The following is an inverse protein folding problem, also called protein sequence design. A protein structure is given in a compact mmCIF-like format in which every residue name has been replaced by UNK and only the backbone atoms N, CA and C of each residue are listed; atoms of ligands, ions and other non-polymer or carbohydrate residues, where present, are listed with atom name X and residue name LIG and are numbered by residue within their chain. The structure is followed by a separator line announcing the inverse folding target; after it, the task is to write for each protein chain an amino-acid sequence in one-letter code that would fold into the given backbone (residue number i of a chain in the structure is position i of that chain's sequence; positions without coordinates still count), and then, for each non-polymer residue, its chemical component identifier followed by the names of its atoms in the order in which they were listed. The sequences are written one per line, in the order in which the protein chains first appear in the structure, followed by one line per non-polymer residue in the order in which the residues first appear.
data_IF_332763193887
#
_entry.id   IF_332763193887
#
_cell.length_a   1.000
_cell.length_b   1.000
_cell.length_c   1.000
_cell.angle_alpha   90.00
_cell.angle_beta   90.00
_cell.angle_gamma   90.00
#
_symmetry.space_group_name_H-M   'P 1'
#
loop_
_entity.id
_entity.type
_entity.pdbx_description
1 polymer ?
#
# COMPACT_ATOMS: atom_id res chain seq x y z
N UNK A 1 48.37 -34.49 15.73
CA UNK A 1 47.90 -33.83 14.33
C UNK A 1 47.52 -32.86 13.64
N UNK A 2 47.76 -31.37 14.01
CA UNK A 2 49.33 -30.91 13.46
C UNK A 2 48.61 -30.78 11.69
N UNK A 3 48.04 -29.27 11.60
CA UNK A 3 48.60 -28.61 10.26
C UNK A 3 47.49 -28.95 9.21
N UNK A 4 46.96 -27.60 8.34
CA UNK A 4 47.36 -26.85 7.83
C UNK A 4 46.64 -25.72 7.39
N UNK A 5 46.69 -24.67 7.68
CA UNK A 5 46.15 -23.37 7.41
C UNK A 5 46.25 -23.34 5.97
N UNK A 6 45.42 -23.09 4.74
CA UNK A 6 46.46 -22.36 3.28
C UNK A 6 45.88 -20.83 3.31
N UNK A 7 46.94 -19.92 2.75
CA UNK A 7 46.37 -18.87 2.81
C UNK A 7 46.62 -19.18 1.02
N UNK A 8 45.98 -18.28 0.21
CA UNK A 8 46.02 -18.06 -0.95
C UNK A 8 45.06 -16.38 -1.39
N UNK A 9 46.43 -15.13 -0.99
CA UNK A 9 45.68 -13.95 -1.78
C UNK A 9 46.19 -13.65 -3.34
N UNK A 10 45.38 -13.19 -3.58
CA UNK A 10 45.26 -13.21 -5.18
C UNK A 10 45.16 -11.37 -5.20
N UNK A 11 45.50 -10.38 -5.18
CA UNK A 11 45.64 -9.14 -5.62
C UNK A 11 45.55 -9.15 -7.41
N UNK A 12 44.79 -8.66 -7.90
CA UNK A 12 44.86 -8.18 -9.57
C UNK A 12 43.86 -6.94 -9.33
N UNK A 13 43.86 -5.31 -10.16
CA UNK A 13 45.17 -4.89 -11.14
C UNK A 13 44.55 -3.52 -11.32
N UNK A 14 44.84 -2.80 -10.86
CA UNK A 14 44.56 -0.91 -11.65
C UNK A 14 44.23 -0.94 -12.94
N UNK A 15 43.56 -0.75 -13.32
CA UNK A 15 43.61 0.17 -14.89
C UNK A 15 42.58 1.22 -14.89
N UNK A 16 43.40 2.47 -15.24
CA UNK A 16 42.56 3.88 -15.56
C UNK A 16 42.72 3.83 -16.89
N UNK A 17 42.09 5.23 -16.90
CA UNK A 17 41.99 5.93 -18.46
C UNK A 17 40.69 5.31 -19.57
N UNK A 18 39.05 6.30 -19.97
CA UNK A 18 39.95 8.14 -20.31
C UNK A 18 38.63 8.50 -20.52
N UNK A 19 38.28 9.60 -20.24
CA UNK A 19 37.28 11.08 -20.71
C UNK A 19 37.05 10.68 -22.17
N UNK A 20 35.71 10.65 -23.02
CA UNK A 20 35.81 11.17 -24.32
C UNK A 20 34.24 12.56 -24.20
N UNK A 21 34.81 13.48 -24.87
CA UNK A 21 34.10 14.24 -24.63
C UNK A 21 33.34 13.91 -26.36
N UNK A 22 32.04 14.30 -26.77
CA UNK A 22 31.45 14.30 -27.99
C UNK A 22 30.43 15.07 -27.84
N UNK A 23 30.72 15.92 -29.07
CA UNK A 23 29.34 17.07 -29.35
C UNK A 23 28.50 16.54 -29.98
N UNK A 24 27.08 17.68 -29.98
CA UNK A 24 25.95 17.37 -31.10
C UNK A 24 25.63 16.70 -31.44
N UNK A 25 23.92 16.44 -31.29
CA UNK A 25 23.13 16.44 -32.26
C UNK A 25 21.78 16.85 -31.43
N UNK A 26 20.97 17.93 -31.87
CA UNK A 26 19.61 18.22 -31.15
C UNK A 26 18.65 17.60 -32.19
N UNK A 27 18.22 16.58 -32.37
CA UNK A 27 16.61 15.92 -32.80
C UNK A 27 15.20 16.28 -31.98
N UNK A 28 14.82 16.98 -32.20
CA UNK A 28 13.37 17.43 -31.92
C UNK A 28 12.24 16.37 -32.35
N UNK A 29 12.23 15.45 -32.03
CA UNK A 29 11.10 14.09 -31.55
C UNK A 29 10.37 14.46 -30.74
N UNK A 30 9.21 15.07 -31.42
CA UNK A 30 7.59 15.65 -30.61
C UNK A 30 7.33 14.09 -30.95
N UNK A 31 7.45 13.38 -29.73
CA UNK A 31 6.37 12.28 -29.18
C UNK A 31 5.83 12.55 -28.02
N UNK A 32 4.41 12.50 -27.88
CA UNK A 32 3.81 13.09 -27.26
C UNK A 32 3.66 11.92 -25.81
N UNK A 33 4.89 12.41 -25.09
CA UNK A 33 4.69 11.89 -23.57
C UNK A 33 3.59 12.26 -22.81
N UNK A 34 3.13 11.31 -22.59
CA UNK A 34 2.03 11.01 -21.83
C UNK A 34 2.61 11.70 -20.40
N UNK A 35 2.24 13.10 -19.57
CA UNK A 35 3.00 13.48 -18.86
C UNK A 35 2.63 12.58 -17.21
N UNK A 36 4.00 12.65 -16.70
CA UNK A 36 4.55 11.32 -15.69
C UNK A 36 4.20 12.35 -14.65
N UNK A 37 2.82 13.13 -13.88
CA UNK A 37 2.86 14.24 -13.39
C UNK A 37 3.72 13.35 -12.25
N UNK A 38 4.72 14.49 -11.51
CA UNK A 38 5.19 14.10 -11.07
C UNK A 38 4.41 14.08 -8.99
N UNK A 39 4.74 12.62 -8.61
CA UNK A 39 3.99 11.95 -7.63
C UNK A 39 4.62 13.30 -6.46
N UNK A 40 3.64 14.24 -6.18
CA UNK A 40 3.70 14.78 -4.78
C UNK A 40 3.28 14.19 -3.60
N UNK A 41 3.92 13.28 -2.95
CA UNK A 41 3.43 12.40 -2.02
C UNK A 41 3.87 11.12 -1.81
N UNK A 42 3.85 10.31 -0.05
CA UNK A 42 4.47 9.09 -0.32
C UNK A 42 4.18 8.40 -1.54
N UNK A 43 5.21 7.26 -1.65
CA UNK A 43 5.03 6.20 -2.80
C UNK A 43 3.75 5.19 -2.59
N UNK A 44 2.65 5.18 -3.81
CA UNK A 44 1.86 4.48 -3.57
C UNK A 44 2.22 3.19 -3.36
N UNK A 45 1.41 2.19 -3.15
CA UNK A 45 1.02 0.75 -3.02
C UNK A 45 -0.28 0.01 -3.36
N UNK A 46 -0.15 -1.31 -3.39
CA UNK A 46 -1.57 -2.45 -3.33
C UNK A 46 -1.30 -2.74 -2.00
N UNK A 47 -3.06 -2.77 -1.86
CA UNK A 47 -3.22 -3.74 -0.67
C UNK A 47 -3.62 -4.91 -1.61
N UNK A 48 -2.55 -5.44 -1.51
CA UNK A 48 -3.13 -7.32 -2.59
C UNK A 48 -3.71 -8.34 -1.39
N UNK A 49 -4.65 -9.20 -1.31
CA UNK A 49 -5.07 -9.99 -0.34
C UNK A 49 -4.59 -11.33 -1.46
N UNK A 50 -3.62 -11.67 -0.17
CA UNK A 50 -2.22 -12.62 -0.31
C UNK A 50 -3.27 -14.38 -0.75
N UNK A 51 -4.48 -14.58 -0.44
CA UNK A 51 -4.80 -15.65 -1.10
C UNK A 51 -5.36 -15.64 -2.70
N UNK A 52 -5.61 -14.83 -3.63
CA UNK A 52 -6.06 -14.70 -5.03
C UNK A 52 -5.71 -13.38 -5.44
N UNK A 53 -4.80 -12.45 -4.90
CA UNK A 53 -3.90 -11.82 -5.53
C UNK A 53 -5.06 -10.28 -6.25
N UNK A 54 -5.85 -10.19 -5.86
CA UNK A 54 -6.98 -9.15 -5.78
C UNK A 54 -6.55 -7.79 -5.35
N UNK A 55 -6.57 -6.89 -5.10
CA UNK A 55 -6.10 -5.66 -4.49
C UNK A 55 -8.23 -5.10 -4.09
N UNK A 56 -7.67 -4.09 -3.19
CA UNK A 56 -8.45 -3.26 -2.09
C UNK A 56 -8.75 -2.73 -3.28
N UNK A 57 -9.93 -2.05 -3.38
CA UNK A 57 -10.11 -1.37 -3.91
C UNK A 57 -11.07 0.16 -3.54
N UNK A 58 -11.62 -0.15 -2.34
CA UNK A 58 -12.67 0.86 -1.30
C UNK A 58 -13.44 -0.61 -0.67
N UNK A 59 -14.53 -0.43 -1.67
CA UNK A 59 -15.77 -1.12 -0.93
C UNK A 59 -15.75 -2.91 -1.36
N UNK A 60 -14.83 -3.19 -2.22
CA UNK A 60 -14.27 -4.18 -2.94
C UNK A 60 -13.07 -4.48 -3.25
N UNK A 61 -13.00 -5.83 -3.16
CA UNK A 61 -11.51 -6.46 -3.86
C UNK A 61 -12.02 -6.66 -5.39
N UNK A 62 -10.70 -5.88 -6.39
CA UNK A 62 -10.64 -6.33 -7.89
C UNK A 62 -9.70 -6.54 -8.34
N UNK A 63 -9.13 -6.35 -9.29
CA UNK A 63 -8.17 -6.87 -9.86
C UNK A 63 -7.30 -5.30 -9.61
N UNK A 64 -5.81 -5.36 -9.76
CA UNK A 64 -5.01 -4.59 -9.28
C UNK A 64 -5.02 -3.40 -10.36
N UNK A 65 -5.06 -2.45 -10.48
CA UNK A 65 -4.66 -1.26 -11.46
C UNK A 65 -4.79 0.12 -10.84
N UNK A 66 -4.66 1.13 -11.53
CA UNK A 66 -4.39 2.56 -11.14
C UNK A 66 -4.93 2.87 -9.95
N UNK A 67 -6.40 2.58 -9.85
CA UNK A 67 -7.58 3.05 -9.07
C UNK A 67 -7.56 2.03 -7.38
N UNK A 68 -7.04 1.49 -7.39
CA UNK A 68 -6.71 0.34 -6.39
C UNK A 68 -5.09 0.52 -5.59
N UNK A 69 -4.43 1.75 -5.52
CA UNK A 69 -3.28 2.23 -5.31
C UNK A 69 -3.66 2.85 -4.01
N UNK A 70 -2.97 2.94 -3.18
CA UNK A 70 -3.23 3.35 -2.17
C UNK A 70 -1.83 4.43 -1.34
N UNK A 71 -2.01 5.27 -0.70
CA UNK A 71 -0.60 5.77 0.42
C UNK A 71 -1.09 6.04 1.77
N UNK A 72 -0.17 6.21 2.46
CA UNK A 72 -0.45 6.82 4.39
C UNK A 72 -0.16 7.78 4.53
N UNK A 73 0.00 8.23 5.28
CA UNK A 73 -0.51 9.10 5.85
C UNK A 73 -0.94 9.37 7.09
N UNK A 74 0.00 10.01 8.40
CA UNK A 74 -0.14 9.77 10.06
C UNK A 74 1.12 9.30 10.61
N UNK A 75 0.80 8.64 11.91
CA UNK A 75 1.32 7.94 13.05
C UNK A 75 1.15 6.29 13.27
N UNK A 76 2.03 5.66 13.92
CA UNK A 76 1.49 4.31 13.93
C UNK A 76 0.11 4.41 14.69
N UNK A 77 -0.82 3.72 14.73
CA UNK A 77 -1.98 3.65 15.20
C UNK A 77 -3.12 4.38 15.14
N UNK A 78 -3.03 6.24 13.74
CA UNK A 78 -3.53 6.78 13.68
C UNK A 78 -3.63 7.07 12.22
N UNK A 79 -3.01 5.88 11.36
CA UNK A 79 -2.54 6.58 10.09
C UNK A 79 -4.27 6.99 9.16
N UNK A 80 -4.42 6.65 8.04
CA UNK A 80 -5.14 7.73 6.84
C UNK A 80 -4.73 6.36 5.92
N UNK A 81 -5.45 6.20 5.58
CA UNK A 81 -4.81 5.28 4.46
C UNK A 81 -5.68 6.06 3.21
N UNK A 82 -5.19 6.69 2.23
CA UNK A 82 -5.18 7.71 1.06
C UNK A 82 -5.93 6.79 0.09
N UNK A 83 -6.66 6.83 -0.81
CA UNK A 83 -6.40 6.45 -2.02
C UNK A 83 -5.77 7.29 -3.23
N UNK A 84 -5.17 7.05 -3.69
CA UNK A 84 -4.16 7.59 -4.99
C UNK A 84 -5.77 8.34 -5.82
N UNK A 85 -5.28 9.31 -5.95
CA UNK A 85 -6.06 10.44 -7.03
C UNK A 85 -5.89 9.59 -8.63
N UNK A 86 -6.67 9.72 -9.33
CA UNK A 86 -6.42 8.80 -11.09
C UNK A 86 -6.18 10.27 -11.85
N UNK A 87 -7.07 11.07 -11.60
CA UNK A 87 -6.99 12.27 -12.22
C UNK A 87 -7.03 13.83 -11.61
N UNK A 88 -6.21 14.82 -11.97
CA UNK A 88 -5.69 16.06 -11.43
C UNK A 88 -7.45 16.81 -10.88
N UNK A 89 -8.30 15.93 -11.35
CA UNK A 89 -9.45 16.61 -10.93
C UNK A 89 -10.08 15.34 -9.28
N UNK A 90 -9.09 14.86 -9.25
CA UNK A 90 -9.64 14.27 -7.58
C UNK A 90 -9.02 14.55 -6.95
N UNK A 91 -8.08 15.29 -7.26
CA UNK A 91 -6.94 15.72 -6.15
C UNK A 91 -7.50 16.82 -5.48
N UNK A 92 -8.75 16.45 -4.65
CA UNK A 92 -9.77 17.46 -3.54
C UNK A 92 -8.52 17.83 -2.13
N UNK A 93 -8.32 18.79 -1.89
CA UNK A 93 -7.43 18.72 -1.04
C UNK A 93 -7.61 17.78 0.92
N UNK A 94 -9.09 17.64 0.88
CA UNK A 94 -9.07 16.50 1.89
C UNK A 94 -8.64 15.11 1.34
N UNK A 95 -8.67 14.70 0.26
CA UNK A 95 -8.33 13.50 -0.53
C UNK A 95 -9.34 12.44 -0.32
N UNK A 96 -9.43 11.32 -0.66
CA UNK A 96 -10.56 10.48 -0.34
C UNK A 96 -9.64 8.97 0.21
N UNK A 97 -9.87 8.71 1.36
CA UNK A 97 -9.17 7.91 2.26
C UNK A 97 -10.17 6.65 2.82
N UNK A 98 -9.81 5.32 2.80
CA UNK A 98 -10.66 4.57 3.28
C UNK A 98 -10.95 4.47 5.01
N UNK A 99 -12.73 4.70 4.69
CA UNK A 99 -13.51 4.99 6.04
C UNK A 99 -14.36 3.56 6.38
N UNK A 100 -14.47 3.46 7.77
CA UNK A 100 -15.61 2.82 8.14
C UNK A 100 -17.25 3.17 7.28
N UNK A 101 -18.42 2.89 7.40
CA UNK A 101 -19.61 3.16 7.08
C UNK A 101 -20.12 3.89 7.89
N UNK A 102 -20.22 3.63 9.46
CA UNK A 102 -20.37 4.19 10.69
C UNK A 102 -19.23 4.62 11.78
N UNK A 103 -19.61 5.58 12.35
CA UNK A 103 -18.71 5.86 13.20
C UNK A 103 -19.42 5.97 14.91
N UNK A 104 -20.65 5.41 15.11
CA UNK A 104 -21.07 5.25 16.30
C UNK A 104 -20.49 4.37 17.09
N UNK A 105 -20.43 4.64 18.11
CA UNK A 105 -19.42 3.15 19.31
C UNK A 105 -20.01 2.02 19.32
N UNK A 106 -21.49 2.63 19.49
CA UNK A 106 -22.72 1.05 19.27
C UNK A 106 -22.42 -0.08 18.27
N UNK A 107 -21.73 0.49 17.17
CA UNK A 107 -21.22 -0.15 15.89
C UNK A 107 -20.26 -0.96 15.83
N UNK A 108 -18.68 -0.60 17.13
CA UNK A 108 -17.40 -1.14 17.10
C UNK A 108 -17.47 -2.52 16.83
N UNK A 109 -18.40 -3.46 17.71
CA UNK A 109 -18.11 -4.94 17.63
C UNK A 109 -19.36 -5.05 16.55
N UNK A 110 -19.85 -4.83 15.69
CA UNK A 110 -20.59 -5.23 14.61
C UNK A 110 -19.71 -4.75 13.04
N UNK A 111 -20.37 -6.09 12.10
CA UNK A 111 -19.48 -6.00 11.04
C UNK A 111 -20.51 -4.61 9.84
N UNK A 112 -19.32 -4.17 9.77
CA UNK A 112 -19.82 -3.12 8.65
C UNK A 112 -19.05 -2.73 7.27
N UNK A 113 -19.59 -2.77 6.78
CA UNK A 113 -18.69 -1.82 5.30
C UNK A 113 -17.93 -1.28 5.57
N UNK A 114 -17.06 -1.16 4.38
CA UNK A 114 -15.58 -0.19 4.46
C UNK A 114 -16.03 0.27 2.97
N UNK A 115 -16.05 1.73 3.30
CA UNK A 115 -16.28 2.50 1.65
C UNK A 115 -15.00 3.46 2.07
N UNK A 116 -14.92 4.11 0.21
CA UNK A 116 -14.23 5.27 0.30
C UNK A 116 -14.75 7.01 0.54
N UNK A 117 -14.14 7.36 1.40
CA UNK A 117 -14.67 9.02 2.05
C UNK A 117 -13.89 9.62 2.05
N UNK A 118 -13.78 11.00 1.96
CA UNK A 118 -13.21 12.08 2.56
C UNK A 118 -12.42 11.89 3.70
N UNK A 119 -11.42 12.29 3.74
CA UNK A 119 -10.18 11.74 5.07
C UNK A 119 -10.68 12.51 6.12
N UNK A 120 -11.30 13.35 6.08
CA UNK A 120 -11.79 14.65 7.28
C UNK A 120 -13.29 13.41 7.82
N UNK A 121 -13.21 12.42 7.43
CA UNK A 121 -14.73 11.55 8.08
C UNK A 121 -14.33 10.71 9.09
N UNK A 122 -14.90 10.59 10.10
CA UNK A 122 -14.73 10.15 11.32
C UNK A 122 -14.08 9.13 11.43
N UNK A 123 -14.31 8.04 10.68
CA UNK A 123 -14.29 6.65 10.41
C UNK A 123 -12.37 6.45 9.62
N UNK A 124 -11.62 7.48 9.31
CA UNK A 124 -10.81 7.53 8.39
C UNK A 124 -9.57 7.66 8.85
N UNK A 125 -9.45 7.94 10.35
CA UNK A 125 -8.00 8.47 10.63
C UNK A 125 -7.51 7.74 11.66
N UNK A 126 -8.04 6.90 11.87
CA UNK A 126 -7.87 5.77 13.07
C UNK A 126 -7.08 4.27 12.52
N UNK A 127 -6.61 4.07 11.31
CA UNK A 127 -6.25 2.56 11.14
C UNK A 127 -4.72 2.59 11.59
N UNK A 128 -4.39 1.18 11.24
CA UNK A 128 -2.74 0.62 11.68
C UNK A 128 -3.00 -0.33 10.48
N UNK A 129 -1.64 -0.42 10.25
CA UNK A 129 -1.14 -2.03 9.87
C UNK A 129 0.33 -2.66 10.63
N UNK A 130 -0.57 -3.97 10.85
CA UNK A 130 0.11 -4.92 11.23
C UNK A 130 0.72 -6.27 11.16
N UNK A 131 1.93 -6.46 11.40
CA UNK A 131 2.18 -7.90 10.54
C UNK A 131 3.45 -7.62 9.54
N UNK A 132 4.05 -7.97 9.17
CA UNK A 132 5.49 -7.81 8.20
C UNK A 132 5.20 -8.68 6.82
N UNK A 133 6.24 -8.61 6.16
CA UNK A 133 6.35 -8.94 5.10
C UNK A 133 6.03 -11.11 4.34
N UNK A 134 6.42 -11.52 5.29
CA UNK A 134 6.75 -12.85 5.29
C UNK A 134 4.86 -13.25 6.09
N UNK A 135 4.35 -12.60 6.73
CA UNK A 135 2.84 -13.31 7.08
C UNK A 135 1.89 -12.92 6.94
N UNK A 136 2.01 -11.51 5.95
CA UNK A 136 1.10 -10.52 5.60
C UNK A 136 1.25 -9.73 6.90
N UNK A 137 0.62 -8.43 6.25
CA UNK A 137 -0.42 -7.30 6.75
C UNK A 137 -1.76 -7.37 7.24
N UNK A 138 -2.23 -6.82 8.44
CA UNK A 138 -3.23 -6.87 8.65
C UNK A 138 -4.18 -4.96 8.87
N UNK A 139 -4.81 -4.81 8.34
CA UNK A 139 -5.31 -3.54 8.61
C UNK A 139 -6.30 -3.39 9.58
N UNK A 140 -6.07 -2.80 10.57
CA UNK A 140 -6.51 -3.10 12.07
C UNK A 140 -7.37 -1.59 12.13
N UNK A 141 -8.23 -1.30 13.08
CA UNK A 141 -8.96 0.33 13.40
C UNK A 141 -8.76 0.72 15.03
N UNK A 142 -8.52 1.71 14.88
CA UNK A 142 -8.75 2.16 16.88
C UNK A 142 -7.31 0.96 17.80
N UNK A 143 -7.82 0.78 18.18
CA UNK A 143 -7.26 -0.15 19.72
C UNK A 143 -6.81 -1.68 19.26
N UNK A 144 -7.34 -1.42 17.76
CA UNK A 144 -6.65 -3.19 16.92
C UNK A 144 -7.63 -4.49 17.01
N UNK A 145 -8.90 -4.05 17.49
CA UNK A 145 -9.57 -5.25 17.88
C UNK A 145 -10.54 -5.05 16.47
N UNK A 146 -10.68 -4.32 15.76
CA UNK A 146 -11.41 -4.22 14.67
C UNK A 146 -10.30 -4.36 13.59
N UNK A 147 -10.75 -5.51 12.50
CA UNK A 147 -9.93 -5.80 11.60
C UNK A 147 -10.89 -5.47 10.15
N UNK A 148 -9.92 -5.33 9.23
CA UNK A 148 -10.46 -5.63 7.82
C UNK A 148 -10.14 -6.78 7.17
N UNK A 149 -11.70 -7.15 7.08
CA UNK A 149 -11.63 -8.53 6.59
C UNK A 149 -12.72 -8.57 5.18
N UNK A 150 -12.39 -9.59 4.49
CA UNK A 150 -12.91 -9.92 2.76
C UNK A 150 -14.09 -10.70 3.35
N UNK A 151 -15.45 -10.68 3.32
CA UNK A 151 -16.91 -11.38 3.34
C UNK A 151 -16.42 -12.86 2.04
N UNK A 152 -16.64 -13.91 3.33
CA UNK A 152 -16.12 -15.21 2.44
C UNK A 152 -16.95 -15.10 1.63
N UNK A 153 -16.35 -15.93 0.53
CA UNK A 153 -17.29 -15.82 -0.52
C UNK A 153 -17.75 -15.20 -1.33
N UNK A 154 -17.03 -13.57 -1.24
CA UNK A 154 -17.78 -12.41 -2.36
C UNK A 154 -16.32 -11.65 -2.38
N UNK A 155 -16.46 -10.58 -3.10
CA UNK A 155 -15.34 -9.44 -3.13
C UNK A 155 -15.52 -8.56 -2.46
N UNK A 156 -16.62 -8.23 -1.40
CA UNK A 156 -16.52 -6.68 -0.60
C UNK A 156 -15.68 -6.85 1.02
N UNK A 157 -15.32 -5.63 1.12
CA UNK A 157 -14.46 -5.74 2.25
C UNK A 157 -15.32 -4.77 3.19
N UNK A 158 -15.46 -5.50 4.41
CA UNK A 158 -16.04 -5.32 5.67
C UNK A 158 -14.94 -4.74 6.74
N UNK A 159 -15.53 -4.60 8.13
CA UNK A 159 -14.76 -4.83 9.04
C UNK A 159 -15.32 -5.74 10.08
N UNK A 160 -14.57 -6.62 10.46
CA UNK A 160 -15.50 -7.24 11.74
C UNK A 160 -14.15 -7.39 12.62
N UNK A 161 -14.54 -7.92 14.10
CA UNK A 161 -14.07 -8.32 15.27
C UNK A 161 -12.48 -9.14 14.84
N UNK A 162 -11.38 -8.64 14.74
CA UNK A 162 -10.27 -9.00 14.57
C UNK A 162 -9.93 -11.58 14.85
N UNK A 163 -10.47 -11.23 16.11
CA UNK A 163 -10.51 -12.40 16.29
C UNK A 163 -12.00 -13.28 16.16
N UNK A 164 -13.19 -12.51 15.25
CA UNK A 164 -14.27 -13.42 14.36
C UNK A 164 -13.71 -14.58 13.55
N UNK A 165 -14.75 -15.75 14.67
CA UNK A 165 -14.52 -17.18 13.88
C UNK A 165 -15.29 -17.52 12.50
N UNK A 166 -16.36 -16.70 12.46
CA UNK A 166 -17.20 -16.33 11.25
C UNK A 166 -16.72 -15.22 9.90
N UNK A 167 -15.95 -14.56 10.38
CA UNK A 167 -15.13 -13.24 9.54
C UNK A 167 -13.99 -13.31 9.96
N UNK A 168 -13.05 -13.89 9.49
CA UNK A 168 -11.36 -14.09 9.50
C UNK A 168 -10.57 -12.72 9.22
N UNK A 169 -9.57 -11.91 10.03
CA UNK A 169 -8.79 -11.46 8.75
C UNK A 169 -8.12 -11.39 7.49
N UNK A 170 -8.42 -10.57 7.02
CA UNK A 170 -7.92 -10.58 5.24
C UNK A 170 -5.78 -10.28 5.32
N UNK A 171 -5.30 -11.27 5.50
CA UNK A 171 -4.01 -11.00 5.10
C UNK A 171 -3.56 -10.50 3.92
N UNK A 172 -2.87 -9.34 3.81
CA UNK A 172 -2.77 -8.36 3.06
C UNK A 172 -1.07 -8.36 2.53
N UNK A 173 -0.55 -8.56 1.36
CA UNK A 173 0.57 -7.83 0.95
C UNK A 173 0.20 -6.81 0.30
N UNK A 174 1.64 -5.65 0.98
CA UNK A 174 1.78 -4.29 0.60
C UNK A 174 2.81 -4.99 -0.75
N UNK A 175 2.76 -4.20 -2.07
CA UNK A 175 3.47 -4.37 -3.13
C UNK A 175 3.35 -3.07 -3.74
#
# INVERSE_FOLDING_TARGET
MMHRVSKAALLYLLAASRNIAGVVAEEESKEGGAGVTKAQGPPPFFLQDASDSMCLGGEEFKRCSIDTLFFVVGSPGNYQIHKRPIDEADDDEDGLCIAKKSCNEKDIDKIQEVKIAKCTHCGAKNWNILGDAETGYVLTEGDGKTCLVREPGTIRAMTAPCDSETAPYTPLQLQ
#
